data_IF_735682072835
#
_entry.id   IF_735682072835
#
_cell.length_a   1.000
_cell.length_b   1.000
_cell.length_c   1.000
_cell.angle_alpha   90.00
_cell.angle_beta   90.00
_cell.angle_gamma   90.00
#
_symmetry.space_group_name_H-M   'P 1'
#
loop_
_entity.id
_entity.type
_entity.pdbx_description
1 polymer ?
#
# COMPACT_ATOMS: atom_id res chain seq x y z
N UNK A 1 -27.66 2.35 -18.92
CA UNK A 1 -27.62 2.85 -17.43
C UNK A 1 -26.11 2.03 -16.49
N UNK A 2 -26.27 0.99 -17.31
CA UNK A 2 -24.58 -0.06 -16.76
C UNK A 2 -23.19 0.98 -17.25
N UNK A 3 -23.67 1.32 -18.48
CA UNK A 3 -22.14 1.83 -19.18
C UNK A 3 -22.06 3.40 -18.33
N UNK A 4 -22.29 4.11 -17.32
CA UNK A 4 -22.13 4.88 -15.95
C UNK A 4 -21.12 4.68 -15.25
N UNK A 5 -20.80 3.71 -15.22
CA UNK A 5 -19.92 2.80 -13.95
C UNK A 5 -18.50 3.03 -14.25
N UNK A 6 -18.67 2.89 -15.44
CA UNK A 6 -16.81 2.13 -16.28
C UNK A 6 -16.18 3.17 -16.49
N UNK A 7 -17.06 5.13 -17.13
CA UNK A 7 -16.27 5.66 -17.64
C UNK A 7 -15.55 6.86 -16.54
N UNK A 8 -15.57 6.23 -15.16
CA UNK A 8 -14.56 6.90 -13.95
C UNK A 8 -13.38 5.93 -13.43
N UNK A 9 -13.62 4.71 -13.92
CA UNK A 9 -12.69 3.94 -13.83
C UNK A 9 -11.20 4.39 -14.75
N UNK A 10 -11.62 4.61 -16.00
CA UNK A 10 -11.28 5.19 -17.28
C UNK A 10 -10.27 6.27 -16.85
N UNK A 11 -11.20 7.54 -16.26
CA UNK A 11 -10.54 8.68 -15.92
C UNK A 11 -9.36 8.53 -14.72
N UNK A 12 -9.49 7.98 -14.17
CA UNK A 12 -8.38 7.76 -13.44
C UNK A 12 -7.36 6.88 -13.16
N UNK A 13 -7.13 5.90 -14.85
CA UNK A 13 -6.21 5.34 -15.24
C UNK A 13 -5.74 6.29 -16.07
N UNK A 14 -6.12 7.49 -16.69
CA UNK A 14 -6.07 8.41 -17.45
C UNK A 14 -5.29 9.41 -16.57
N UNK A 15 -5.85 9.62 -15.62
CA UNK A 15 -4.41 10.26 -14.36
C UNK A 15 -3.70 10.13 -13.65
N UNK A 16 -3.34 8.48 -13.90
CA UNK A 16 -2.42 7.93 -13.01
C UNK A 16 -1.31 7.28 -14.27
N UNK A 17 -1.89 7.54 -15.74
CA UNK A 17 -0.49 7.36 -16.34
C UNK A 17 -0.65 9.00 -17.41
N UNK A 18 0.10 9.97 -17.24
CA UNK A 18 0.39 10.75 -18.98
C UNK A 18 1.04 10.02 -19.60
N UNK A 19 -0.02 9.89 -20.76
CA UNK A 19 0.10 8.96 -21.76
C UNK A 19 0.90 9.73 -22.84
N UNK A 20 2.64 9.41 -23.14
CA UNK A 20 2.93 9.36 -24.44
C UNK A 20 2.65 8.33 -25.28
N UNK A 21 1.56 8.87 -26.01
CA UNK A 21 1.50 7.58 -27.23
C UNK A 21 0.38 6.26 -27.11
N UNK A 22 -0.52 6.43 -26.75
CA UNK A 22 -1.03 5.25 -27.65
C UNK A 22 -2.74 5.97 -27.64
N UNK A 23 -3.08 5.72 -28.64
CA UNK A 23 -4.26 6.09 -29.62
C UNK A 23 -5.31 4.87 -29.73
N UNK A 24 -6.12 4.75 -29.07
CA UNK A 24 -7.60 3.79 -29.29
C UNK A 24 -8.14 3.80 -30.26
N UNK A 25 -8.37 3.32 -31.14
CA UNK A 25 -9.36 3.44 -31.97
C UNK A 25 -10.81 2.35 -31.62
N UNK A 26 -11.53 3.25 -31.39
CA UNK A 26 -12.75 2.74 -31.21
C UNK A 26 -13.90 1.96 -32.43
N UNK A 27 -13.98 1.21 -32.88
CA UNK A 27 -15.01 0.63 -33.94
C UNK A 27 -16.03 0.28 -33.25
N UNK A 28 -17.30 1.25 -33.34
CA UNK A 28 -18.52 1.12 -33.31
C UNK A 28 -18.96 -0.23 -33.82
N UNK A 29 -19.34 -0.96 -33.63
CA UNK A 29 -20.44 -2.25 -34.46
C UNK A 29 -21.33 -1.87 -33.74
N UNK A 30 -22.39 -1.47 -35.08
CA UNK A 30 -23.94 -1.07 -34.98
C UNK A 30 -24.66 -2.29 -35.61
N UNK A 31 -25.94 -2.72 -34.27
CA UNK A 31 -26.16 -3.86 -34.42
C UNK A 31 -27.38 -3.74 -35.80
N UNK A 32 -27.21 -4.57 -36.83
CA UNK A 32 -28.68 -5.03 -37.38
C UNK A 32 -29.20 -6.23 -36.94
N UNK A 33 -30.60 -6.02 -36.57
CA UNK A 33 -31.26 -7.22 -36.27
C UNK A 33 -31.69 -7.65 -37.20
N UNK A 34 -31.73 -8.94 -38.06
CA UNK A 34 -32.58 -9.88 -38.22
C UNK A 34 -33.05 -11.42 -37.92
N UNK A 35 -34.47 -11.93 -38.19
CA UNK A 35 -34.71 -12.95 -37.52
C UNK A 35 -34.31 -14.29 -38.23
N UNK A 36 -35.06 -15.48 -37.94
CA UNK A 36 -34.48 -16.77 -37.68
C UNK A 36 -34.41 -17.54 -39.01
N UNK A 37 -33.15 -18.62 -39.08
CA UNK A 37 -33.58 -20.24 -39.87
C UNK A 37 -32.77 -20.97 -39.27
N UNK A 38 -33.37 -22.30 -38.84
CA UNK A 38 -32.78 -23.39 -38.90
C UNK A 38 -31.91 -24.23 -39.75
N UNK A 39 -30.86 -24.79 -39.50
CA UNK A 39 -30.86 -26.62 -39.94
C UNK A 39 -29.52 -27.17 -39.42
N UNK A 40 -30.25 -28.28 -38.80
CA UNK A 40 -28.98 -29.65 -38.12
C UNK A 40 -27.69 -29.46 -39.71
N UNK A 41 -26.43 -29.97 -38.67
CA UNK A 41 -25.50 -31.20 -38.99
C UNK A 41 -24.30 -31.47 -38.51
N UNK A 42 -23.75 -32.27 -37.59
CA UNK A 42 -23.04 -33.48 -37.85
C UNK A 42 -21.43 -32.97 -37.13
N UNK A 43 -21.20 -33.35 -35.58
CA UNK A 43 -20.41 -34.80 -35.79
C UNK A 43 -19.23 -35.00 -36.19
N UNK A 44 -18.08 -34.29 -34.91
CA UNK A 44 -16.71 -35.42 -34.81
C UNK A 44 -16.36 -34.49 -33.83
N UNK A 45 -16.61 -35.88 -32.71
CA UNK A 45 -15.62 -37.03 -31.74
C UNK A 45 -13.73 -36.05 -31.39
N UNK A 46 -13.81 -36.91 -30.21
CA UNK A 46 -12.78 -36.97 -29.48
C UNK A 46 -11.83 -36.39 -28.32
N UNK A 47 -12.34 -36.42 -26.93
CA UNK A 47 -11.28 -36.02 -25.67
C UNK A 47 -12.12 -36.18 -24.54
N UNK A 48 -11.90 -38.13 -24.04
CA UNK A 48 -12.55 -38.32 -22.67
C UNK A 48 -11.24 -38.10 -22.08
N UNK A 49 -11.01 -37.17 -20.67
CA UNK A 49 -10.40 -37.46 -19.84
C UNK A 49 -10.79 -37.13 -18.24
N UNK A 50 -11.09 -37.98 -17.33
CA UNK A 50 -11.99 -38.44 -16.51
C UNK A 50 -12.24 -37.78 -15.46
N UNK A 51 -12.75 -37.13 -14.35
CA UNK A 51 -12.77 -36.06 -13.24
C UNK A 51 -12.91 -37.27 -12.36
N UNK A 52 -11.82 -37.44 -11.57
CA UNK A 52 -12.50 -38.19 -10.47
C UNK A 52 -12.72 -37.46 -8.81
N UNK A 53 -13.36 -37.32 -8.28
CA UNK A 53 -14.29 -36.95 -7.31
C UNK A 53 -14.15 -37.38 -6.50
N UNK A 54 -13.15 -36.80 -5.40
CA UNK A 54 -13.00 -37.47 -3.54
C UNK A 54 -13.46 -35.91 -3.23
N UNK A 55 -15.00 -36.50 -2.43
CA UNK A 55 -14.78 -36.09 -0.98
C UNK A 55 -14.26 -36.52 -0.15
N UNK A 56 -13.97 -35.02 0.46
CA UNK A 56 -13.14 -35.00 1.94
C UNK A 56 -14.02 -33.93 2.60
N UNK A 57 -14.89 -34.95 3.77
CA UNK A 57 -15.14 -34.54 5.14
C UNK A 57 -14.38 -34.29 6.14
N UNK A 58 -13.84 -32.99 6.85
CA UNK A 58 -13.47 -32.77 8.07
C UNK A 58 -13.81 -31.64 8.45
N UNK A 59 -14.78 -32.02 10.08
CA UNK A 59 -15.28 -31.36 10.84
C UNK A 59 -14.33 -30.86 11.42
N UNK A 60 -13.79 -29.76 12.37
CA UNK A 60 -13.70 -29.49 13.94
C UNK A 60 -12.63 -29.47 14.28
N UNK A 61 -12.92 -28.07 14.76
CA UNK A 61 -11.01 -28.25 15.61
C UNK A 61 -10.76 -26.80 16.49
N UNK A 62 -12.00 -26.10 17.11
CA UNK A 62 -12.12 -25.33 18.17
C UNK A 62 -11.60 -25.54 19.42
N UNK A 63 -10.30 -25.07 19.70
CA UNK A 63 -9.52 -24.85 21.22
C UNK A 63 -8.18 -24.39 20.80
N UNK A 64 -8.45 -22.93 21.46
CA UNK A 64 -7.07 -22.42 22.02
C UNK A 64 -7.81 -21.09 22.68
N UNK A 65 -7.96 -20.75 23.68
CA UNK A 65 -8.38 -19.41 24.38
C UNK A 65 -8.25 -19.74 25.65
N UNK A 66 -7.54 -19.08 26.61
CA UNK A 66 -6.99 -19.03 27.98
C UNK A 66 -5.41 -19.28 28.33
N UNK A 67 -4.57 -18.28 27.92
CA UNK A 67 -3.62 -18.34 29.18
C UNK A 67 -2.70 -16.92 29.25
N UNK A 68 -4.27 -16.11 30.34
CA UNK A 68 -3.97 -14.82 31.08
C UNK A 68 -3.11 -14.95 32.03
N UNK A 69 -1.53 -14.87 31.78
CA UNK A 69 -0.92 -15.46 32.61
C UNK A 69 -0.42 -13.99 33.89
N UNK A 70 -0.82 -14.22 34.85
CA UNK A 70 -0.39 -13.24 36.00
C UNK A 70 1.28 -12.49 35.88
N UNK A 71 1.38 -11.15 35.82
CA UNK A 71 2.54 -10.43 36.50
C UNK A 71 2.47 -9.73 37.60
N UNK A 72 2.88 -10.59 38.38
CA UNK A 72 3.00 -9.87 40.10
C UNK A 72 4.22 -10.07 40.28
N UNK A 73 5.38 -8.64 40.65
CA UNK A 73 6.48 -8.71 41.84
C UNK A 73 7.67 -9.59 41.59
N UNK A 74 8.44 -9.07 41.19
CA UNK A 74 9.91 -8.33 42.08
C UNK A 74 10.14 -8.96 43.24
N UNK A 75 11.11 -9.40 43.43
CA UNK A 75 12.48 -9.10 44.00
C UNK A 75 13.89 -9.90 44.18
N UNK A 76 14.59 -9.61 44.84
CA UNK A 76 16.01 -10.24 44.55
C UNK A 76 17.01 -9.96 43.17
N UNK A 77 17.95 -9.06 43.06
CA UNK A 77 19.49 -9.33 43.18
C UNK A 77 19.99 -10.51 42.43
N UNK A 78 20.92 -10.09 41.06
CA UNK A 78 22.45 -10.07 41.12
C UNK A 78 22.80 -9.46 40.33
N UNK A 79 24.10 -8.95 40.74
CA UNK A 79 24.88 -8.06 39.97
C UNK A 79 25.76 -8.81 38.68
N UNK A 80 25.57 -8.33 37.79
CA UNK A 80 26.29 -8.96 36.52
C UNK A 80 26.84 -7.59 35.62
N UNK A 81 27.70 -6.75 35.96
CA UNK A 81 28.63 -5.96 35.13
C UNK A 81 29.24 -6.55 33.71
N UNK A 82 28.32 -7.15 33.20
CA UNK A 82 28.90 -7.64 31.23
C UNK A 82 27.75 -7.75 30.29
N UNK A 83 28.32 -6.41 29.42
CA UNK A 83 27.77 -6.85 28.04
C UNK A 83 26.07 -7.10 28.10
N UNK A 84 25.61 -5.64 27.19
CA UNK A 84 24.75 -5.60 26.22
C UNK A 84 25.11 -3.97 25.44
N UNK A 85 26.06 -3.85 24.54
CA UNK A 85 25.54 -3.04 23.75
C UNK A 85 24.24 -3.37 22.59
N UNK A 86 23.26 -3.51 23.47
CA UNK A 86 21.89 -3.40 22.72
C UNK A 86 21.62 -2.17 21.67
N UNK A 87 22.39 -2.37 20.28
CA UNK A 87 21.65 -1.80 19.32
C UNK A 87 20.15 -1.68 19.09
N UNK A 88 19.69 -0.91 20.42
CA UNK A 88 17.81 -0.61 20.84
C UNK A 88 17.52 -0.35 19.29
N UNK A 89 16.91 -0.72 18.34
CA UNK A 89 16.73 -0.27 17.77
C UNK A 89 15.15 1.21 17.84
N UNK A 90 15.46 2.01 16.91
CA UNK A 90 14.66 3.47 17.69
C UNK A 90 12.83 2.57 17.68
N UNK A 91 12.35 3.06 18.81
CA UNK A 91 11.07 3.10 18.90
C UNK A 91 10.31 3.52 17.24
N UNK A 92 9.20 2.69 16.51
CA UNK A 92 8.69 3.00 15.37
C UNK A 92 7.81 4.02 15.19
N UNK A 93 7.78 4.81 16.07
CA UNK A 93 7.97 6.43 15.77
C UNK A 93 9.10 7.43 14.99
N UNK A 94 9.93 7.42 15.65
CA UNK A 94 11.60 7.24 15.50
C UNK A 94 11.89 6.96 14.38
N UNK A 95 11.54 5.71 13.92
CA UNK A 95 12.41 5.19 12.31
C UNK A 95 11.67 6.17 11.84
N UNK A 96 10.25 6.16 11.68
CA UNK A 96 9.46 7.21 10.43
C UNK A 96 9.95 8.35 10.83
N UNK A 97 10.09 8.92 11.79
CA UNK A 97 10.45 10.49 11.36
C UNK A 97 11.84 10.25 11.31
N UNK A 98 13.13 9.35 11.57
CA UNK A 98 14.26 9.11 11.02
C UNK A 98 14.15 9.34 9.24
N UNK A 99 12.86 8.47 8.64
CA UNK A 99 12.82 7.93 7.35
C UNK A 99 12.76 9.35 6.59
N UNK A 100 11.60 9.92 7.12
CA UNK A 100 10.73 11.56 6.56
C UNK A 100 12.35 12.42 6.65
N UNK A 101 13.02 12.35 7.78
CA UNK A 101 14.27 13.11 7.83
C UNK A 101 15.46 12.81 6.86
N UNK A 102 16.12 11.58 6.62
CA UNK A 102 16.73 11.16 5.50
C UNK A 102 16.18 11.16 4.22
N UNK A 103 14.71 11.12 4.08
CA UNK A 103 14.11 11.18 3.01
C UNK A 103 13.31 11.74 2.74
N UNK A 104 12.60 13.47 2.75
CA UNK A 104 12.00 14.25 2.84
C UNK A 104 11.10 14.49 1.97
N UNK A 105 12.02 14.30 0.03
CA UNK A 105 11.27 14.29 -0.81
C UNK A 105 9.90 13.29 -0.37
N UNK A 106 10.53 12.27 -0.55
CA UNK A 106 9.30 10.85 -0.40
C UNK A 106 7.80 11.16 0.37
N UNK A 107 8.41 12.12 1.71
CA UNK A 107 7.28 12.38 2.26
C UNK A 107 6.10 13.74 1.82
N UNK A 108 6.88 14.50 1.13
CA UNK A 108 6.22 16.11 0.21
C UNK A 108 5.68 15.40 -1.25
N UNK A 109 6.21 13.76 -1.97
CA UNK A 109 5.50 13.44 -2.48
C UNK A 109 4.53 12.57 -2.61
N UNK A 110 4.09 12.28 -1.28
CA UNK A 110 3.51 11.21 -0.74
C UNK A 110 2.37 11.73 -0.22
N UNK A 111 2.50 13.17 0.40
CA UNK A 111 1.53 14.12 1.23
C UNK A 111 0.91 15.08 -0.06
N UNK A 112 1.61 15.17 -1.02
CA UNK A 112 1.06 15.68 -2.29
C UNK A 112 0.15 14.89 -3.38
N UNK A 113 0.54 13.82 -3.70
CA UNK A 113 -0.32 12.56 -3.79
C UNK A 113 -1.94 11.97 -3.39
N UNK A 114 -1.59 12.28 -1.98
CA UNK A 114 -2.64 11.62 -1.09
C UNK A 114 -3.36 13.44 -1.37
N UNK A 115 -2.92 14.02 -0.56
CA UNK A 115 -3.99 15.71 -0.96
C UNK A 115 -4.56 15.60 -2.17
N UNK A 116 -3.73 15.86 -3.88
CA UNK A 116 -4.22 15.89 -4.74
C UNK A 116 -5.48 14.32 -4.89
N UNK A 117 -5.31 13.24 -4.65
CA UNK A 117 -6.28 11.87 -4.73
C UNK A 117 -7.60 12.49 -4.30
N UNK A 118 -7.57 12.78 -2.62
CA UNK A 118 -8.72 13.46 -2.19
C UNK A 118 -9.37 14.73 -2.84
N UNK A 119 -8.65 15.97 -3.26
CA UNK A 119 -9.30 17.38 -3.82
C UNK A 119 -9.58 17.10 -5.19
N UNK A 120 -9.53 16.24 -5.99
CA UNK A 120 -10.05 15.53 -6.89
C UNK A 120 -11.11 14.28 -6.92
N UNK A 121 -10.88 13.13 -6.11
CA UNK A 121 -11.83 12.13 -6.20
C UNK A 121 -13.44 12.74 -4.66
N UNK A 122 -12.66 13.56 -3.99
CA UNK A 122 -13.72 13.70 -3.06
C UNK A 122 -15.17 14.77 -3.64
N UNK A 123 -14.71 16.08 -4.53
CA UNK A 123 -15.86 16.40 -4.84
C UNK A 123 -16.53 15.63 -5.98
N UNK A 124 -16.43 14.81 -6.57
CA UNK A 124 -17.09 13.98 -7.53
C UNK A 124 -18.11 12.39 -6.56
N UNK A 125 -17.13 12.30 -5.59
CA UNK A 125 -18.11 11.22 -4.28
C UNK A 125 -19.34 12.44 -4.02
N UNK A 126 -18.79 13.12 -3.38
CA UNK A 126 -20.28 14.29 -3.05
C UNK A 126 -21.16 14.57 -3.62
N UNK A 127 -20.59 14.62 -5.20
CA UNK A 127 -21.74 15.06 -5.74
C UNK A 127 -22.82 13.87 -6.26
N UNK A 128 -22.57 12.44 -6.03
CA UNK A 128 -23.60 11.61 -5.87
C UNK A 128 -24.32 11.99 -4.90
N UNK A 129 -24.24 12.30 -3.96
CA UNK A 129 -25.11 12.68 -2.76
C UNK A 129 -25.91 13.81 -2.90
N UNK A 130 -25.13 14.66 -3.86
CA UNK A 130 -26.09 16.24 -4.63
C UNK A 130 -26.88 15.62 -5.62
N UNK A 131 -26.41 15.14 -6.51
CA UNK A 131 -27.40 14.80 -7.39
C UNK A 131 -28.97 13.65 -7.04
N UNK A 132 -28.70 12.95 -6.07
CA UNK A 132 -29.67 11.81 -5.87
C UNK A 132 -30.19 13.37 -4.35
N UNK A 133 -29.87 14.04 -4.15
CA UNK A 133 -30.83 14.92 -3.07
C UNK A 133 -30.78 14.29 -1.24
N UNK A 134 -29.84 13.60 -1.31
CA UNK A 134 -29.14 13.36 -0.18
C UNK A 134 -28.89 14.61 0.96
N UNK A 135 -27.83 15.35 -0.17
CA UNK A 135 -27.57 16.65 0.51
C UNK A 135 -27.77 17.91 -0.46
N UNK A 136 -27.53 19.22 0.40
CA UNK A 136 -27.27 20.07 -0.66
C UNK A 136 -26.71 21.56 -0.08
N UNK A 137 -26.15 22.14 -1.18
CA UNK A 137 -25.68 23.66 -0.72
C UNK A 137 -26.23 24.49 -0.87
N UNK A 138 -26.37 25.37 -0.38
CA UNK A 138 -26.94 26.79 -0.55
C UNK A 138 -26.42 27.58 -1.56
N UNK A 139 -24.95 27.47 -2.04
CA UNK A 139 -24.36 28.04 -3.23
C UNK A 139 -23.53 26.68 -3.59
N UNK A 140 -24.38 25.44 -4.67
CA UNK A 140 -23.91 24.92 -5.51
C UNK A 140 -22.79 25.22 -6.85
N UNK A 141 -21.96 24.83 -7.17
CA UNK A 141 -20.88 25.26 -8.19
C UNK A 141 -21.70 23.43 -8.47
N UNK A 142 -22.03 24.09 -9.82
CA UNK A 142 -22.60 22.94 -10.96
C UNK A 142 -21.90 22.87 -12.18
N UNK A 143 -20.92 22.20 -12.73
CA UNK A 143 -20.65 22.25 -14.05
C UNK A 143 -20.98 20.72 -14.81
N UNK A 144 -20.61 20.95 -15.84
CA UNK A 144 -20.71 20.08 -16.94
C UNK A 144 -19.70 19.23 -17.10
N UNK A 145 -19.17 17.49 -16.65
CA UNK A 145 -18.31 17.28 -16.84
C UNK A 145 -18.03 16.54 -18.28
N UNK A 146 -19.23 15.95 -19.21
CA UNK A 146 -19.46 15.61 -20.43
C UNK A 146 -20.75 16.58 -20.47
N UNK A 147 -20.80 17.14 -21.49
CA UNK A 147 -22.27 17.87 -22.01
C UNK A 147 -21.31 18.85 -22.19
N UNK A 148 -22.38 20.08 -22.90
CA UNK A 148 -22.24 21.86 -23.46
C UNK A 148 -22.64 22.29 -22.53
N UNK A 149 -23.61 22.16 -21.17
CA UNK A 149 -24.56 22.70 -20.39
C UNK A 149 -24.86 22.35 -19.18
N UNK A 150 -24.36 22.84 -18.01
CA UNK A 150 -25.56 22.18 -16.41
C UNK A 150 -26.99 22.26 -16.97
N UNK A 151 -27.55 23.30 -17.53
CA UNK A 151 -28.90 23.15 -18.14
C UNK A 151 -29.37 22.66 -18.75
N UNK A 152 -28.26 22.07 -19.87
CA UNK A 152 -29.28 21.32 -21.09
C UNK A 152 -29.34 19.76 -20.85
N UNK A 153 -30.55 19.10 -21.06
CA UNK A 153 -30.88 18.38 -21.03
C UNK A 153 -30.10 16.75 -21.47
N UNK A 154 -29.03 17.52 -22.72
CA UNK A 154 -27.59 16.47 -23.10
C UNK A 154 -26.52 16.61 -22.13
N UNK A 155 -26.86 17.10 -20.63
CA UNK A 155 -25.35 17.11 -20.01
C UNK A 155 -25.88 15.30 -19.38
N UNK A 156 -24.12 14.46 -19.86
CA UNK A 156 -24.59 13.16 -19.88
C UNK A 156 -23.79 12.95 -18.29
N UNK A 157 -23.11 13.93 -17.86
CA UNK A 157 -22.64 13.86 -16.45
C UNK A 157 -21.78 15.42 -15.83
N UNK A 158 -22.56 15.34 -14.58
CA UNK A 158 -22.66 16.77 -14.17
C UNK A 158 -21.93 16.59 -13.00
N UNK A 159 -21.14 17.93 -12.01
CA UNK A 159 -20.38 17.71 -11.02
C UNK A 159 -21.51 18.86 -10.59
N UNK A 160 -22.06 18.40 -8.63
CA UNK A 160 -22.46 19.20 -8.17
C UNK A 160 -21.60 19.68 -6.72
N UNK A 161 -21.29 20.32 -6.39
CA UNK A 161 -19.79 20.91 -5.25
C UNK A 161 -20.01 22.19 -4.83
N UNK A 162 -19.07 22.50 -3.76
CA UNK A 162 -18.56 23.94 -3.75
C UNK A 162 -17.28 24.54 -3.57
N UNK A 163 -16.83 25.09 -3.44
CA UNK A 163 -15.75 25.72 -3.73
C UNK A 163 -14.42 25.26 -2.20
N UNK A 164 -14.90 25.00 -0.97
CA UNK A 164 -14.40 24.61 -0.12
C UNK A 164 -14.37 22.89 0.20
N UNK A 165 -15.05 22.35 -0.73
CA UNK A 165 -14.86 20.67 -0.47
C UNK A 165 -14.08 20.23 -1.17
N UNK A 166 -13.02 20.44 -2.52
CA UNK A 166 -11.78 20.34 -2.68
C UNK A 166 -10.67 20.15 -1.68
N UNK A 167 -10.84 21.42 -1.06
CA UNK A 167 -9.46 21.32 -0.05
C UNK A 167 -9.51 20.73 0.82
N UNK A 168 -10.99 20.71 1.59
CA UNK A 168 -11.49 20.14 2.52
C UNK A 168 -11.49 18.15 2.44
N UNK A 169 -11.65 17.60 1.20
CA UNK A 169 -11.33 16.23 1.17
C UNK A 169 -9.51 15.90 0.72
N UNK A 170 -8.83 16.76 0.36
CA UNK A 170 -7.51 16.94 0.13
C UNK A 170 -6.98 16.96 1.62
N UNK A 171 -7.03 17.75 2.55
CA UNK A 171 -6.60 17.81 3.68
C UNK A 171 -7.18 16.34 4.72
N UNK A 172 -8.23 15.79 4.19
CA UNK A 172 -8.72 14.41 4.75
C UNK A 172 -7.89 13.51 3.87
N UNK A 173 -7.24 13.34 2.93
CA UNK A 173 -6.79 12.43 1.96
C UNK A 173 -5.52 12.32 2.94
N UNK A 174 -4.88 13.85 2.82
CA UNK A 174 -3.89 13.85 3.50
C UNK A 174 -3.24 12.99 5.51
N UNK A 175 -4.70 13.70 6.41
CA UNK A 175 -4.21 13.08 7.24
C UNK A 175 -4.47 11.67 7.62
N UNK A 176 -5.88 11.49 6.61
CA UNK A 176 -5.65 9.57 6.87
C UNK A 176 -4.97 8.82 6.61
N UNK A 177 -4.30 9.27 5.15
CA UNK A 177 -2.60 8.44 4.92
C UNK A 177 -1.73 8.73 5.62
N UNK A 178 -1.29 9.73 6.07
CA UNK A 178 -0.21 10.06 6.92
C UNK A 178 -0.87 8.83 8.59
N UNK A 179 -2.07 9.06 8.61
CA UNK A 179 -2.50 8.40 10.14
C UNK A 179 -2.69 6.45 9.80
N UNK A 180 -2.57 6.01 8.97
CA UNK A 180 -2.34 4.96 8.01
C UNK A 180 -0.88 4.49 8.60
N UNK A 181 -0.10 5.28 7.52
CA UNK A 181 1.44 4.97 7.41
C UNK A 181 2.68 4.88 8.92
N UNK A 182 1.48 5.91 10.05
CA UNK A 182 2.43 6.06 11.37
C UNK A 182 1.91 4.62 12.24
N UNK A 183 0.21 4.27 11.93
CA UNK A 183 -0.65 3.33 13.02
C UNK A 183 0.53 1.75 12.21
N UNK A 184 0.42 1.95 10.97
CA UNK A 184 0.98 0.61 10.36
C UNK A 184 2.51 0.37 11.07
N UNK A 185 3.17 1.57 11.07
CA UNK A 185 4.40 0.88 12.03
C UNK A 185 4.53 1.14 13.41
N UNK A 186 3.23 1.43 14.03
CA UNK A 186 3.01 1.09 15.67
C UNK A 186 2.45 -0.38 15.65
N UNK A 187 1.57 -0.57 15.36
CA UNK A 187 0.77 -1.64 15.30
C UNK A 187 0.92 -2.73 14.43
N UNK A 188 1.66 -2.91 13.22
CA UNK A 188 1.52 -3.78 12.65
C UNK A 188 3.31 -4.55 12.29
N UNK A 189 4.18 -4.37 13.30
CA UNK A 189 5.06 -4.29 13.47
C UNK A 189 5.83 -5.62 13.34
N UNK A 190 5.15 -6.74 13.21
CA UNK A 190 5.88 -8.54 13.05
C UNK A 190 4.98 -8.79 11.46
N UNK A 191 6.16 -8.78 10.56
CA UNK A 191 6.08 -9.42 9.33
C UNK A 191 6.92 -9.87 9.02
N UNK A 192 7.37 -11.54 9.04
CA UNK A 192 8.94 -11.86 8.59
C UNK A 192 8.74 -11.79 6.84
N UNK A 193 10.15 -11.59 6.25
CA UNK A 193 10.25 -11.47 4.88
C UNK A 193 9.76 -12.00 3.99
N UNK A 194 9.16 -13.36 4.35
CA UNK A 194 8.53 -14.54 3.56
C UNK A 194 6.77 -14.12 3.24
N UNK A 195 6.23 -13.25 4.41
CA UNK A 195 5.09 -12.99 4.90
C UNK A 195 4.73 -11.65 4.02
N UNK A 196 6.01 -10.89 4.16
CA UNK A 196 5.88 -9.50 3.57
C UNK A 196 4.56 -9.22 1.80
N UNK A 197 5.20 -10.12 1.18
CA UNK A 197 4.59 -10.19 -0.18
C UNK A 197 3.05 -10.54 -0.07
N UNK A 198 2.42 -11.08 1.07
CA UNK A 198 1.36 -11.23 0.92
C UNK A 198 0.43 -10.78 1.98
N UNK A 199 1.23 -9.80 2.75
CA UNK A 199 0.53 -8.90 4.00
C UNK A 199 -0.11 -7.56 3.20
N UNK A 200 -1.42 -7.25 4.04
CA UNK A 200 -2.44 -6.57 3.22
C UNK A 200 -1.06 -4.74 3.71
N UNK A 201 -0.15 -4.94 4.05
CA UNK A 201 0.19 -3.82 4.23
C UNK A 201 1.09 -3.54 2.44
N UNK A 202 0.95 -4.68 2.11
CA UNK A 202 1.32 -4.37 0.69
C UNK A 202 0.73 -4.20 -0.65
N UNK A 203 -0.84 -3.59 -0.68
CA UNK A 203 -1.53 -4.02 -1.67
C UNK A 203 -1.15 -3.91 -2.87
N UNK A 204 -1.43 -4.60 -3.88
CA UNK A 204 -1.04 -4.73 -5.45
C UNK A 204 -2.25 -3.59 -5.91
N UNK A 205 -1.77 -2.99 -6.93
CA UNK A 205 -2.47 -1.97 -7.71
C UNK A 205 -3.67 -2.45 -7.91
N UNK A 206 -4.10 -3.38 -8.86
CA UNK A 206 -5.69 -3.66 -8.62
C UNK A 206 -6.46 -4.10 -7.52
N UNK A 207 -5.98 -4.39 -6.44
CA UNK A 207 -6.66 -4.00 -4.96
C UNK A 207 -6.78 -2.57 -4.22
N UNK A 208 -5.97 -1.81 -4.69
CA UNK A 208 -6.30 -0.55 -4.70
C UNK A 208 -7.41 -0.18 -5.80
N UNK A 209 -7.53 0.17 -6.75
CA UNK A 209 -8.30 -0.02 -7.86
C UNK A 209 -9.72 -0.47 -7.17
N UNK A 210 -9.64 -1.60 -7.07
CA UNK A 210 -11.13 -2.33 -6.55
C UNK A 210 -11.19 -1.45 -5.25
N UNK A 211 -10.48 -1.21 -4.36
CA UNK A 211 -11.15 -0.62 -2.95
C UNK A 211 -11.52 1.35 -3.61
N UNK A 212 -10.79 1.94 -3.81
CA UNK A 212 -11.57 3.10 -4.44
C UNK A 212 -12.47 2.74 -5.46
N UNK A 213 -13.15 1.52 -6.32
CA UNK A 213 -13.82 1.82 -7.21
C UNK A 213 -15.35 1.36 -5.74
N UNK A 214 -14.81 0.29 -5.06
CA UNK A 214 -16.10 -0.32 -4.22
C UNK A 214 -16.29 0.96 -3.41
N UNK A 215 -15.52 1.68 -2.86
CA UNK A 215 -15.96 3.00 -2.08
C UNK A 215 -16.51 3.59 -2.83
N UNK A 216 -16.19 4.31 -3.62
CA UNK A 216 -17.29 5.16 -4.50
C UNK A 216 -18.30 4.63 -5.21
N UNK A 217 -18.40 3.06 -5.34
CA UNK A 217 -19.64 2.42 -5.59
C UNK A 217 -20.65 2.56 -4.56
N UNK A 218 -20.24 2.25 -3.05
CA UNK A 218 -20.92 1.97 -2.33
C UNK A 218 -21.67 3.95 -1.72
N UNK A 219 -20.70 4.84 -2.00
CA UNK A 219 -21.61 6.28 -2.04
C UNK A 219 -22.25 6.51 -3.05
N UNK A 220 -22.73 6.27 -4.33
CA UNK A 220 -23.34 6.30 -5.58
C UNK A 220 -24.45 5.42 -4.65
N UNK A 221 -24.30 4.21 -4.50
CA UNK A 221 -25.81 3.49 -4.14
C UNK A 221 -26.57 3.76 -3.14
N UNK A 222 -25.75 4.79 -2.26
CA UNK A 222 -26.50 5.16 -1.05
C UNK A 222 -27.20 6.32 -1.07
N UNK A 223 -26.96 6.81 -2.68
CA UNK A 223 -27.60 8.12 -3.24
C UNK A 223 -29.09 7.62 -3.88
N UNK A 224 -28.59 6.74 -4.84
CA UNK A 224 -29.68 5.81 -5.74
C UNK A 224 -31.04 5.39 -4.95
N UNK A 225 -30.20 4.11 -3.42
CA UNK A 225 -31.19 4.27 -2.24
C UNK A 225 -32.68 5.09 -1.57
N UNK A 226 -31.50 6.26 -1.28
CA UNK A 226 -32.09 7.19 -0.81
C UNK A 226 -32.70 8.19 -1.95
N UNK A 227 -32.64 8.15 -2.93
CA UNK A 227 -33.50 8.98 -4.07
C UNK A 227 -35.15 7.96 -4.85
N UNK A 228 -34.57 6.53 -4.39
CA UNK A 228 -36.04 5.38 -4.70
C UNK A 228 -36.83 5.65 -3.40
N UNK A 229 -36.36 6.49 -2.56
CA UNK A 229 -37.87 6.48 -1.11
C UNK A 229 -36.97 4.75 -0.67
N UNK A 230 -36.22 4.03 -0.48
CA UNK A 230 -35.83 3.12 0.60
C UNK A 230 -36.15 3.52 1.81
N UNK A 231 -36.58 2.72 2.78
CA UNK A 231 -36.41 3.04 4.46
C UNK A 231 -34.47 3.07 4.59
N UNK A 232 -34.37 3.71 5.12
CA UNK A 232 -33.15 4.33 6.31
C UNK A 232 -32.69 2.88 6.86
N UNK A 233 -33.07 1.97 7.91
CA UNK A 233 -32.83 0.52 8.40
C UNK A 233 -32.28 0.06 7.41
N UNK A 234 -32.53 0.06 6.05
CA UNK A 234 -32.46 -1.16 5.06
C UNK A 234 -30.99 -0.50 4.50
N UNK A 235 -30.91 0.89 4.16
CA UNK A 235 -29.68 1.74 3.57
C UNK A 235 -28.82 1.62 4.82
N UNK A 236 -28.95 1.51 6.03
CA UNK A 236 -27.84 1.43 7.47
C UNK A 236 -27.76 -0.09 6.93
N UNK A 237 -28.70 -0.96 7.12
CA UNK A 237 -27.97 -2.40 6.95
C UNK A 237 -27.01 -2.57 6.09
N UNK A 238 -27.48 -2.03 4.87
CA UNK A 238 -26.55 -2.56 3.34
C UNK A 238 -25.54 -1.86 3.39
N UNK A 239 -25.41 -0.34 3.84
CA UNK A 239 -24.23 0.25 3.95
C UNK A 239 -22.96 -0.30 4.64
N UNK A 240 -23.61 -0.92 6.09
CA UNK A 240 -22.97 -1.68 7.30
C UNK A 240 -22.29 -3.00 6.45
N UNK A 241 -23.22 -3.85 5.95
CA UNK A 241 -22.62 -4.90 5.14
C UNK A 241 -21.63 -4.85 4.28
N UNK A 242 -21.70 -3.84 3.17
CA UNK A 242 -21.10 -3.38 2.34
C UNK A 242 -19.44 -2.96 3.05
N UNK A 243 -19.90 -1.83 4.17
CA UNK A 243 -18.70 -1.51 4.76
C UNK A 243 -17.67 -2.67 6.00
N UNK A 244 -18.62 -3.47 5.61
CA UNK A 244 -17.91 -4.94 6.69
C UNK A 244 -16.94 -5.41 5.99
N UNK A 245 -17.88 -6.15 4.32
CA UNK A 245 -17.53 -6.81 3.41
C UNK A 245 -16.33 -5.53 2.91
N UNK A 246 -15.80 -4.82 2.40
CA UNK A 246 -15.28 -3.96 2.22
C UNK A 246 -13.84 -3.95 2.95
N UNK A 247 -14.17 -3.81 4.43
CA UNK A 247 -12.58 -3.75 5.27
C UNK A 247 -12.11 -5.15 5.28
N UNK A 248 -12.84 -6.31 5.38
CA UNK A 248 -12.49 -7.74 5.30
C UNK A 248 -12.13 -8.10 4.18
N UNK A 249 -12.65 -7.54 2.85
CA UNK A 249 -12.10 -7.55 1.58
C UNK A 249 -10.55 -6.99 1.30
N UNK A 250 -10.34 -5.64 1.70
CA UNK A 250 -9.07 -4.82 1.16
C UNK A 250 -8.28 -4.73 1.91
N UNK A 251 -8.65 -4.78 3.42
CA UNK A 251 -7.43 -4.02 4.72
C UNK A 251 -7.10 -5.22 5.71
N UNK A 252 -8.09 -5.84 6.53
CA UNK A 252 -7.90 -6.49 7.79
C UNK A 252 -7.17 -6.32 8.74
N UNK A 253 -6.31 -5.09 8.55
CA UNK A 253 -5.47 -4.65 9.37
C UNK A 253 -6.20 -3.96 10.87
N UNK A 254 -5.00 -4.45 12.12
CA UNK A 254 -5.33 -3.19 13.06
C UNK A 254 -5.32 -1.39 12.91
N UNK A 255 -4.55 -1.19 12.18
CA UNK A 255 -4.34 0.45 11.87
C UNK A 255 -5.17 0.83 10.83
N UNK A 256 -6.01 -0.23 9.70
CA UNK A 256 -7.14 0.00 9.13
C UNK A 256 -8.45 -0.22 9.97
N UNK A 257 -8.52 -0.84 11.42
CA UNK A 257 -9.67 -1.06 11.86
C UNK A 257 -9.46 0.11 12.60
N UNK A 258 -8.59 0.73 13.07
CA UNK A 258 -8.49 2.18 13.51
C UNK A 258 -8.57 3.23 13.38
N UNK A 259 -8.21 3.72 11.85
CA UNK A 259 -8.34 4.22 11.27
C UNK A 259 -10.01 4.64 10.62
N UNK A 260 -10.76 3.41 9.77
CA UNK A 260 -11.99 3.33 9.27
C UNK A 260 -13.06 3.70 10.79
N UNK A 261 -12.61 3.38 11.91
CA UNK A 261 -13.53 4.08 13.07
C UNK A 261 -13.32 5.39 13.38
N UNK A 262 -12.06 5.75 13.03
CA UNK A 262 -11.63 7.39 13.25
C UNK A 262 -12.56 8.13 12.23
N UNK A 263 -12.14 7.79 10.90
CA UNK A 263 -12.98 8.05 9.92
C UNK A 263 -14.43 8.26 9.87
N UNK A 264 -15.25 7.17 10.42
CA UNK A 264 -16.66 6.73 10.55
C UNK A 264 -17.11 7.56 12.11
N UNK A 265 -16.34 7.82 12.64
CA UNK A 265 -16.78 9.10 13.86
C UNK A 265 -16.30 10.86 13.51
N UNK A 266 -15.38 10.54 13.04
CA UNK A 266 -14.72 12.23 12.80
C UNK A 266 -14.92 13.01 11.34
N UNK A 267 -15.49 12.43 10.42
CA UNK A 267 -16.57 12.95 9.36
C UNK A 267 -17.32 13.15 9.43
N UNK A 268 -18.68 12.38 9.98
CA UNK A 268 -19.92 13.04 10.78
C UNK A 268 -19.70 14.02 12.19
N UNK A 269 -18.87 13.98 12.55
CA UNK A 269 -18.59 15.28 13.77
C UNK A 269 -17.72 16.58 12.90
N UNK A 270 -17.10 16.48 11.98
CA UNK A 270 -16.72 17.50 11.30
C UNK A 270 -17.91 18.01 10.25
N UNK A 271 -19.23 17.20 9.99
CA UNK A 271 -20.06 17.34 9.04
C UNK A 271 -20.86 18.33 9.84
N UNK A 272 -21.04 17.77 11.31
CA UNK A 272 -21.98 18.43 12.39
C UNK A 272 -21.31 19.97 12.59
N UNK A 273 -20.08 20.29 12.76
CA UNK A 273 -19.11 21.75 12.89
C UNK A 273 -20.05 22.26 11.40
N UNK A 274 -19.63 21.77 10.54
CA UNK A 274 -19.74 22.30 9.10
C UNK A 274 -21.10 23.33 8.95
N UNK A 275 -22.56 22.38 9.00
CA UNK A 275 -23.61 22.15 9.41
C UNK A 275 -23.99 23.70 9.78
N UNK A 276 -23.21 23.58 11.60
CA UNK A 276 -23.83 24.50 12.64
C UNK A 276 -23.09 25.70 12.66
N UNK A 277 -21.40 25.90 12.05
CA UNK A 277 -21.06 27.03 11.91
C UNK A 277 -20.69 27.41 11.21
N UNK A 278 -21.02 26.93 9.49
CA UNK A 278 -21.08 28.01 8.36
C UNK A 278 -21.84 28.79 8.14
N UNK A 279 -21.18 29.97 7.47
CA UNK A 279 -22.73 31.28 7.40
C UNK A 279 -23.52 30.39 6.63
N UNK A 280 -24.72 31.24 6.48
CA UNK A 280 -25.41 30.79 5.56
C UNK A 280 -25.20 30.92 3.97
N UNK A 281 -24.20 31.67 3.87
CA UNK A 281 -23.69 31.65 2.23
C UNK A 281 -23.02 30.58 1.71
N UNK A 282 -22.51 30.05 2.68
CA UNK A 282 -21.72 28.56 2.45
C UNK A 282 -22.17 27.47 3.06
N UNK A 283 -23.11 27.39 3.39
CA UNK A 283 -24.28 26.40 4.19
C UNK A 283 -24.31 25.20 3.64
N UNK A 284 -23.80 24.26 4.05
CA UNK A 284 -24.75 22.76 3.41
C UNK A 284 -25.30 22.26 4.23
N UNK A 285 -26.78 21.13 4.26
CA UNK A 285 -27.31 20.15 4.93
C UNK A 285 -27.99 19.16 3.96
N UNK A 286 -27.99 18.36 5.34
CA UNK A 286 -28.93 17.18 4.71
C UNK A 286 -29.98 17.24 4.48
N UNK A 287 -30.84 16.63 3.33
CA UNK A 287 -32.50 16.90 2.66
C UNK A 287 -33.19 16.25 3.70
N UNK A 288 -32.56 15.07 4.49
CA UNK A 288 -32.91 14.22 5.39
C UNK A 288 -32.12 14.11 6.71
N UNK A 289 -32.17 15.24 7.93
CA UNK A 289 -31.69 14.76 8.59
C UNK A 289 -31.31 13.52 9.81
N UNK A 290 -32.35 12.83 9.52
CA UNK A 290 -32.21 11.11 9.75
C UNK A 290 -32.71 10.90 11.61
N UNK A 291 -32.05 10.33 12.40
CA UNK A 291 -32.35 9.83 13.90
C UNK A 291 -30.98 11.21 14.51
N UNK A 292 -30.06 11.05 13.66
CA UNK A 292 -29.06 12.60 14.73
C UNK A 292 -29.77 14.08 14.35
N UNK A 293 -30.40 14.34 13.72
CA UNK A 293 -30.73 15.74 13.58
C UNK A 293 -30.04 16.22 12.89
N UNK A 294 -29.02 15.78 12.13
CA UNK A 294 -28.16 16.64 11.31
C UNK A 294 -27.92 15.87 10.09
N UNK A 295 -27.69 14.35 10.24
CA UNK A 295 -27.25 13.49 9.18
C UNK A 295 -27.68 12.40 9.20
N UNK A 296 -28.20 11.52 8.75
CA UNK A 296 -28.80 10.06 8.93
C UNK A 296 -27.57 9.23 9.05
N UNK A 297 -28.24 8.11 9.99
CA UNK A 297 -27.02 6.92 10.32
C UNK A 297 -26.19 6.25 9.47
N UNK A 298 -26.84 5.72 8.17
CA UNK A 298 -26.61 5.06 7.44
C UNK A 298 -25.28 5.71 6.41
N UNK A 299 -24.72 6.99 7.34
CA UNK A 299 -23.59 7.91 6.34
C UNK A 299 -21.88 7.38 7.18
N UNK A 300 -22.42 6.87 8.45
CA UNK A 300 -21.46 6.32 9.08
C UNK A 300 -20.49 5.31 8.84
N UNK A 301 -21.35 4.01 8.07
CA UNK A 301 -20.75 3.12 7.67
C UNK A 301 -20.07 3.91 6.38
N UNK A 302 -20.62 4.59 5.79
CA UNK A 302 -20.07 4.99 4.39
C UNK A 302 -18.90 5.78 4.53
N UNK A 303 -18.85 6.67 6.06
CA UNK A 303 -17.25 6.70 6.45
C UNK A 303 -16.38 6.14 6.50
N UNK A 304 -16.71 4.98 7.30
CA UNK A 304 -16.43 3.52 7.81
C UNK A 304 -15.31 2.60 6.71
N UNK A 305 -16.16 2.64 5.37
CA UNK A 305 -15.80 2.13 4.36
C UNK A 305 -14.11 2.90 3.41
N UNK A 306 -14.15 4.20 3.85
CA UNK A 306 -13.44 5.61 3.23
C UNK A 306 -12.65 5.00 3.83
N UNK A 307 -11.96 4.32 5.14
CA UNK A 307 -10.73 4.07 5.86
C UNK A 307 -9.92 3.05 5.15
N UNK A 308 -10.16 1.60 4.29
CA UNK A 308 -10.03 1.16 3.71
C UNK A 308 -9.47 1.11 2.59
N UNK A 309 -9.97 2.13 1.61
CA UNK A 309 -10.05 2.50 0.31
C UNK A 309 -8.49 3.61 0.69
N UNK A 310 -8.85 4.55 1.23
CA UNK A 310 -7.19 5.25 1.24
C UNK A 310 -6.44 5.03 2.20
N UNK A 311 -6.66 3.99 3.22
CA UNK A 311 -5.45 3.50 3.63
C UNK A 311 -4.30 2.09 2.29
N UNK A 312 -5.37 1.67 1.69
CA UNK A 312 -4.56 0.75 0.72
C UNK A 312 -3.95 1.80 -0.04
N UNK A 313 -4.37 2.83 -0.61
CA UNK A 313 -3.87 3.89 -1.61
C UNK A 313 -2.60 4.47 -0.76
N UNK A 314 -2.84 5.10 0.47
CA UNK A 314 -1.66 5.56 1.05
C UNK A 314 -0.06 4.62 0.76
N UNK A 315 -0.58 3.04 1.20
CA UNK A 315 0.18 2.29 1.73
C UNK A 315 0.78 2.08 0.27
N UNK A 316 0.00 2.09 -0.78
CA UNK A 316 0.41 2.17 -2.37
C UNK A 316 1.56 2.89 -2.68
N UNK A 317 1.51 4.24 -2.32
CA UNK A 317 2.02 5.11 -3.03
C UNK A 317 3.21 5.38 -1.35
N UNK A 318 3.28 5.13 -0.68
CA UNK A 318 4.42 5.20 0.58
C UNK A 318 5.47 4.07 -0.09
N UNK A 319 4.76 2.48 -0.46
CA UNK A 319 5.80 1.52 -1.29
C UNK A 319 6.15 1.96 -2.35
N UNK A 320 5.46 2.60 -3.11
CA UNK A 320 5.93 2.63 -4.73
C UNK A 320 7.26 4.11 -4.50
N UNK A 321 7.28 5.04 -3.57
CA UNK A 321 7.84 6.16 -3.56
C UNK A 321 9.07 5.68 -2.62
N UNK A 322 8.81 4.43 -1.75
CA UNK A 322 10.09 4.03 -1.15
C UNK A 322 10.87 3.32 -2.31
N UNK A 323 10.45 2.18 -2.86
CA UNK A 323 11.39 1.57 -4.26
C UNK A 323 12.57 2.29 -5.39
N UNK A 324 11.85 3.97 -5.45
CA UNK A 324 12.55 4.40 -6.12
C UNK A 324 14.09 4.92 -5.58
N UNK A 325 13.49 5.18 -4.14
CA UNK A 325 14.93 5.49 -3.33
C UNK A 325 15.77 4.83 -2.94
N UNK A 326 15.33 3.27 -2.94
CA UNK A 326 16.03 2.58 -2.99
C UNK A 326 16.64 1.86 -4.08
N UNK A 327 16.51 1.98 -5.54
CA UNK A 327 16.29 2.05 -7.00
C UNK A 327 17.62 2.82 -7.07
N UNK A 328 17.03 4.38 -7.19
CA UNK A 328 18.08 5.42 -6.64
C UNK A 328 19.46 5.37 -6.20
N UNK A 329 19.34 4.56 -4.62
CA UNK A 329 20.63 4.64 -3.64
C UNK A 329 21.42 3.25 -4.07
N UNK A 330 20.71 2.24 -4.93
CA UNK A 330 21.10 1.41 -5.46
C UNK A 330 21.79 1.91 -6.58
N UNK A 331 21.55 2.56 -7.51
CA UNK A 331 21.98 3.59 -8.40
C UNK A 331 23.05 4.51 -8.32
N UNK A 332 22.60 5.13 -7.29
CA UNK A 332 23.94 6.15 -6.83
C UNK A 332 24.92 4.98 -5.98
N UNK A 333 24.89 4.33 -4.78
CA UNK A 333 25.85 3.08 -5.05
C UNK A 333 26.67 3.05 -6.34
N UNK A 334 26.13 2.51 -7.72
CA UNK A 334 26.29 1.74 -8.15
C UNK A 334 26.98 3.03 -9.37
N UNK A 335 26.76 4.55 -9.00
CA UNK A 335 27.43 5.69 -9.51
C UNK A 335 28.83 6.13 -8.59
N UNK A 336 28.94 5.71 -7.30
CA UNK A 336 30.59 5.86 -6.49
C UNK A 336 31.04 4.59 -6.89
N UNK A 337 32.17 4.74 -7.21
CA UNK A 337 33.41 3.83 -7.59
C UNK A 337 32.99 2.61 -6.88
N UNK A 338 32.45 1.40 -7.74
CA UNK A 338 32.30 -0.02 -7.21
C UNK A 338 33.78 0.07 -5.82
N UNK A 339 32.94 -0.19 -4.31
CA UNK A 339 33.64 -0.54 -3.50
C UNK A 339 35.03 -0.74 -3.17
N UNK A 340 35.88 0.43 -3.29
CA UNK A 340 37.14 1.02 -3.35
C UNK A 340 37.72 -0.41 -3.11
N UNK A 341 38.52 -0.46 -4.71
CA UNK A 341 39.31 -1.35 -4.72
C UNK A 341 40.19 -1.63 -3.90
N UNK A 342 40.60 -2.16 -3.28
CA UNK A 342 41.37 -2.18 -2.03
C UNK A 342 43.08 -2.21 -2.60
N UNK A 343 43.44 -0.98 -1.88
CA UNK A 343 44.89 -0.16 -2.55
C UNK A 343 45.83 -1.21 -2.75
N UNK A 344 46.19 -2.27 -1.79
CA UNK A 344 46.93 -3.27 -1.33
C UNK A 344 46.62 -4.87 -2.17
N UNK A 345 45.81 -4.96 -2.04
CA UNK A 345 45.07 -5.91 -2.93
C UNK A 345 44.93 -5.90 -4.32
N UNK A 346 44.33 -4.38 -4.84
CA UNK A 346 43.96 -3.92 -6.19
C UNK A 346 42.30 -5.25 -6.37
N UNK A 347 41.55 -5.22 -5.31
CA UNK A 347 40.32 -5.85 -5.38
C UNK A 347 40.86 -7.63 -5.47
N UNK A 348 41.85 -8.41 -5.68
CA UNK A 348 42.20 -9.46 -5.85
C UNK A 348 42.00 -10.52 -4.59
N UNK A 349 41.85 -9.37 -3.28
CA UNK A 349 41.60 -9.66 -1.69
C UNK A 349 42.86 -10.77 -1.49
N UNK A 350 43.91 -11.36 -2.61
CA UNK A 350 45.58 -11.83 -2.37
C UNK A 350 46.22 -10.65 -2.15
N UNK A 351 47.71 -10.77 -1.41
CA UNK A 351 48.32 -10.36 -1.52
C UNK A 351 49.96 -11.47 -1.32
N UNK A 352 51.02 -11.37 -2.28
CA UNK A 352 52.16 -11.88 -1.95
C UNK A 352 52.44 -12.27 -0.56
N UNK A 353 53.03 -13.41 0.22
CA UNK A 353 53.36 -14.10 1.30
C UNK A 353 54.32 -13.42 1.52
N UNK A 354 54.53 -12.44 2.35
CA UNK A 354 55.93 -12.16 3.39
C UNK A 354 57.15 -13.21 3.82
N UNK A 355 56.76 -14.06 3.76
CA UNK A 355 57.66 -15.48 4.15
C UNK A 355 57.96 -15.91 2.99
N UNK A 356 57.89 -16.03 1.59
CA UNK A 356 57.78 -16.95 0.74
C UNK A 356 58.12 -16.04 -0.52
N UNK A 357 58.80 -16.96 -2.06
CA UNK A 357 58.43 -16.03 -3.37
C UNK A 357 57.30 -16.68 -3.66
N UNK A 358 57.41 -17.93 -4.33
CA UNK A 358 56.47 -19.02 -4.97
C UNK A 358 55.64 -19.91 -4.38
N UNK A 359 55.42 -19.60 -2.59
CA UNK A 359 55.04 -20.65 -1.71
C UNK A 359 56.78 -22.05 -1.44
N UNK A 360 57.71 -21.72 -1.64
CA UNK A 360 58.28 -22.15 -1.16
C UNK A 360 59.85 -21.24 -0.76
N UNK A 361 60.63 -21.68 0.13
CA UNK A 361 61.65 -20.51 1.08
C UNK A 361 63.05 -22.24 1.36
N UNK A 362 64.37 -20.91 0.60
CA UNK A 362 65.47 -22.21 0.67
C UNK A 362 66.06 -21.71 2.81
N UNK A 363 65.98 -22.79 3.22
CA UNK A 363 66.76 -23.31 4.10
C UNK A 363 67.40 -24.33 4.90
N UNK A 364 68.51 -23.99 5.13
CA UNK A 364 69.82 -25.04 5.50
C UNK A 364 70.30 -25.89 3.98
N UNK A 365 69.85 -25.51 3.04
CA UNK A 365 69.98 -26.30 1.48
C UNK A 365 68.85 -26.54 1.06
N UNK A 366 68.22 -27.01 1.34
CA UNK A 366 66.71 -27.47 1.42
C UNK A 366 65.40 -26.68 0.63
N UNK A 367 65.25 -26.63 -0.31
CA UNK A 367 64.13 -25.97 -0.42
C UNK A 367 61.97 -26.58 0.09
N UNK A 368 61.82 -25.77 1.06
CA UNK A 368 61.05 -26.00 2.23
C UNK A 368 59.46 -25.72 1.54
N UNK A 369 58.12 -26.12 1.52
CA UNK A 369 56.87 -25.40 1.46
C UNK A 369 56.78 -24.41 2.42
N UNK A 370 56.79 -23.33 2.16
CA UNK A 370 55.77 -22.13 3.14
C UNK A 370 54.28 -22.63 4.04
N UNK A 371 54.74 -22.51 5.10
CA UNK A 371 53.78 -23.24 5.89
C UNK A 371 52.72 -21.86 6.38
N UNK A 372 53.20 -20.29 5.92
CA UNK A 372 52.19 -19.88 6.32
C UNK A 372 51.18 -19.67 4.67
N UNK A 373 51.44 -19.60 3.65
CA UNK A 373 50.82 -20.08 2.56
C UNK A 373 50.64 -21.31 1.84
N UNK A 374 51.10 -21.92 2.46
CA UNK A 374 50.84 -23.43 2.77
C UNK A 374 50.95 -24.18 0.53
N UNK A 375 51.95 -23.08 0.54
CA UNK A 375 52.92 -23.54 -1.28
C UNK A 375 52.15 -22.50 -2.15
N UNK A 376 51.13 -21.97 -1.75
CA UNK A 376 50.52 -20.95 -2.95
C UNK A 376 51.22 -19.68 -2.97
N UNK A 377 52.11 -19.04 -2.63
CA UNK A 377 53.13 -18.11 -2.38
C UNK A 377 52.54 -16.94 -2.16
N UNK A 378 50.79 -16.71 -1.78
CA UNK A 378 49.94 -15.47 -1.35
C UNK A 378 48.92 -16.24 -0.21
N UNK A 379 48.73 -14.77 0.59
CA UNK A 379 48.07 -15.20 1.53
C UNK A 379 46.71 -13.87 1.71
N UNK A 380 45.76 -13.89 2.29
CA UNK A 380 44.87 -12.51 2.12
C UNK A 380 45.27 -11.60 2.41
N UNK A 381 44.10 -10.55 2.28
CA UNK A 381 44.54 -9.51 2.08
C UNK A 381 44.28 -9.12 3.36
N UNK A 382 45.31 -8.47 4.76
CA UNK A 382 44.92 -8.17 5.85
C UNK A 382 43.54 -6.81 5.75
N UNK A 383 43.88 -5.72 5.34
CA UNK A 383 42.86 -4.70 4.78
C UNK A 383 41.70 -5.13 4.86
N UNK A 384 40.98 -6.20 3.85
CA UNK A 384 40.13 -6.65 3.82
C UNK A 384 39.61 -7.35 4.37
N UNK A 385 40.05 -7.78 5.31
CA UNK A 385 38.93 -7.76 7.11
C UNK A 385 37.98 -7.48 7.34
N UNK A 386 38.52 -6.14 7.87
CA UNK A 386 37.61 -4.93 8.36
C UNK A 386 36.65 -4.24 7.24
N UNK A 387 36.87 -4.41 5.90
CA UNK A 387 36.38 -4.08 4.58
C UNK A 387 34.79 -5.05 4.50
N UNK A 388 35.10 -6.55 4.04
CA UNK A 388 34.36 -7.03 4.22
C UNK A 388 33.66 -8.33 5.11
N UNK A 389 34.01 -7.64 6.18
CA UNK A 389 33.26 -8.09 7.66
C UNK A 389 33.83 -9.46 7.84
N UNK A 390 34.81 -9.99 7.52
CA UNK A 390 35.71 -11.65 8.01
C UNK A 390 36.32 -11.48 9.10
N UNK A 391 36.12 -11.89 10.08
CA UNK A 391 37.10 -12.07 11.27
C UNK A 391 37.78 -13.18 11.07
N UNK A 392 38.86 -11.66 11.45
CA UNK A 392 40.65 -12.75 11.46
C UNK A 392 41.23 -13.55 12.59
N UNK A 393 40.15 -13.93 12.79
CA UNK A 393 40.31 -15.00 14.65
C UNK A 393 39.73 -16.44 13.57
N UNK A 394 38.40 -16.24 12.49
CA UNK A 394 38.33 -17.08 11.93
C UNK A 394 39.09 -18.24 10.50
N UNK A 395 40.24 -19.17 11.08
CA UNK A 395 40.89 -19.53 10.37
C UNK A 395 40.68 -20.58 9.30
N UNK A 396 39.13 -21.35 10.13
CA UNK A 396 38.87 -22.10 8.83
C UNK A 396 38.08 -21.04 7.66
N UNK A 397 37.42 -20.15 7.80
CA UNK A 397 36.84 -19.68 7.13
C UNK A 397 37.57 -18.85 5.91
N UNK A 398 38.70 -18.26 6.60
CA UNK A 398 40.04 -18.03 5.62
C UNK A 398 40.84 -18.52 4.59
N UNK A 399 40.70 -19.92 5.19
CA UNK A 399 41.50 -21.27 4.24
C UNK A 399 40.31 -21.55 3.59
N UNK A 400 39.22 -21.57 3.53
CA UNK A 400 38.30 -21.79 2.50
C UNK A 400 38.19 -21.09 1.42
N UNK A 401 38.24 -19.66 1.57
CA UNK A 401 38.58 -18.12 0.89
C UNK A 401 39.79 -18.05 0.14
N UNK A 402 40.73 -19.09 0.54
CA UNK A 402 42.14 -18.88 0.28
C UNK A 402 42.19 -20.05 -0.98
N UNK A 403 41.63 -20.82 -0.56
CA UNK A 403 40.88 -22.39 -1.53
C UNK A 403 40.35 -21.93 -2.78
N UNK A 404 39.51 -20.96 -2.43
CA UNK A 404 38.46 -20.79 -3.78
C UNK A 404 39.03 -19.57 -5.09
N UNK A 405 40.54 -18.89 -4.60
CA UNK A 405 41.58 -18.08 -4.68
C UNK A 405 41.56 -18.82 -6.26
N UNK A 406 41.60 -18.80 -7.49
CA UNK A 406 42.25 -19.00 -8.79
C UNK A 406 44.26 -18.46 -8.57
N UNK A 407 45.08 -19.43 -8.23
CA UNK A 407 46.31 -19.40 -8.68
C UNK A 407 46.70 -18.43 -9.90
#
# INVERSE_FOLDING_TARGET
MAAKSSAWAVLLVSLLYPTDGFSVNLNLVQNQSRHPRTSSCDIDDIGNHGITLRHSHARNGISSLLLLRNKSTSLFDDDDDSKELATTSPPPIKSIIQDIQLNPTKAIYFSSFMTVCGATLGPFLDSYHSLFGVLTYNTPLIYPIIGRSADDAAALLTCVTTYWVPPLFGLAGFLIGWLYILLDAILEVKVDDASRLRSPLYPSIPKVLIGVSYFTFQYWLSGVLFANDFDRTFILVLMSVLAAVGYYGLDRTQSGLVVSAATAIGGPLIEIGLISFLPVSWAYHYNDVGETGYFPLWIIPVYFLGGPANGNLARAFWNALGKDANVESERRVSTLPTRSTCLECQGTRAVPCPNCDDGTYFTYGQRVICKTCRGKGRVICRKCFSEYGDDPNDIEKIRRIMDQIPD
#
